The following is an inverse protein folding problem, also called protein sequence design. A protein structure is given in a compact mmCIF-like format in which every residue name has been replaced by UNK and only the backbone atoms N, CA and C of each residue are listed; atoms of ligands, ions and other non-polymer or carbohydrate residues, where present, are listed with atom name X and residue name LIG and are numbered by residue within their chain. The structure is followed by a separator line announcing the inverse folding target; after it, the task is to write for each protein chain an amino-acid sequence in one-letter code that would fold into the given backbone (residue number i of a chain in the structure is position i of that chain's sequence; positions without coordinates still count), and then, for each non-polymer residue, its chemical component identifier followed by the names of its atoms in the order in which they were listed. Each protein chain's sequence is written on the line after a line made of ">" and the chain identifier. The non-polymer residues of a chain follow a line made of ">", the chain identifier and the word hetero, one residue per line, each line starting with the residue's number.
data_IF_809733334127
#
_entry.id   IF_809733334127
#
_cell.length_a   1.000
_cell.length_b   1.000
_cell.length_c   1.000
_cell.angle_alpha   90.00
_cell.angle_beta   90.00
_cell.angle_gamma   90.00
#
_symmetry.space_group_name_H-M   'P 1'
#
loop_
_entity.id
_entity.type
_entity.pdbx_description
1 polymer ?
#
# COMPACT_ATOMS: atom_id res chain seq x y z
N UNK A 1 -35.60 46.72 -17.39
CA UNK A 1 -34.94 45.98 -19.06
C UNK A 1 -33.60 45.22 -18.46
N UNK A 2 -34.00 43.89 -18.52
CA UNK A 2 -33.95 42.26 -18.44
C UNK A 2 -32.54 42.38 -17.80
N UNK A 3 -32.34 42.24 -16.38
CA UNK A 3 -31.08 41.41 -15.61
C UNK A 3 -31.10 40.25 -16.52
N UNK A 4 -30.23 40.24 -17.70
CA UNK A 4 -29.62 38.83 -18.06
C UNK A 4 -28.87 38.09 -17.38
N UNK A 5 -29.36 36.87 -16.69
CA UNK A 5 -28.68 35.95 -15.85
C UNK A 5 -27.60 35.66 -16.87
N UNK A 6 -26.12 35.93 -16.93
CA UNK A 6 -25.15 35.74 -17.50
C UNK A 6 -25.26 34.08 -16.97
N UNK A 7 -25.28 33.20 -17.08
CA UNK A 7 -24.73 32.02 -16.36
C UNK A 7 -23.14 31.59 -17.45
N UNK A 8 -22.45 31.65 -16.84
CA UNK A 8 -20.95 31.51 -17.16
C UNK A 8 -21.51 30.06 -18.31
N UNK A 9 -20.53 29.96 -19.51
CA UNK A 9 -20.25 29.18 -20.53
C UNK A 9 -20.02 28.13 -19.33
N UNK A 10 -20.76 26.28 -19.92
CA UNK A 10 -20.12 25.46 -19.67
C UNK A 10 -18.59 25.51 -19.38
N UNK A 11 -17.50 24.74 -18.25
CA UNK A 11 -16.44 24.64 -18.87
C UNK A 11 -15.94 23.94 -19.68
N UNK A 12 -14.65 24.37 -20.92
CA UNK A 12 -14.85 23.32 -22.09
C UNK A 12 -14.42 22.14 -21.39
N UNK A 13 -14.70 21.17 -22.64
CA UNK A 13 -14.93 19.92 -22.48
C UNK A 13 -13.22 19.33 -21.77
N UNK A 14 -12.66 18.29 -20.75
CA UNK A 14 -11.49 18.59 -19.88
C UNK A 14 -10.61 18.04 -20.93
N UNK A 15 -9.83 18.07 -21.67
CA UNK A 15 -9.20 17.21 -22.06
C UNK A 15 -8.37 16.47 -21.59
N UNK A 16 -8.66 14.62 -21.69
CA UNK A 16 -7.65 14.25 -20.01
C UNK A 16 -6.30 13.86 -21.66
N UNK A 17 -5.31 14.37 -21.12
CA UNK A 17 -3.93 13.77 -21.81
C UNK A 17 -3.61 12.71 -21.99
N UNK A 18 -3.20 11.91 -22.78
CA UNK A 18 -3.29 10.42 -23.19
C UNK A 18 -2.44 9.67 -22.04
N UNK A 19 -2.64 8.67 -21.26
CA UNK A 19 -1.96 8.17 -20.49
C UNK A 19 -0.08 7.88 -20.33
N UNK A 20 0.10 8.52 -19.70
CA UNK A 20 1.69 8.06 -20.01
C UNK A 20 1.79 6.55 -19.51
N UNK A 21 2.59 5.86 -20.29
CA UNK A 21 2.72 4.87 -20.24
C UNK A 21 4.06 4.53 -19.25
N UNK A 22 4.35 5.11 -18.17
CA UNK A 22 5.32 5.58 -18.01
C UNK A 22 5.53 4.27 -16.46
N UNK A 23 6.60 3.77 -16.86
CA UNK A 23 6.93 2.36 -15.84
C UNK A 23 6.68 2.73 -14.08
N UNK A 24 5.82 1.85 -13.68
CA UNK A 24 5.56 2.20 -11.91
C UNK A 24 6.92 1.97 -11.21
N UNK A 25 7.11 2.50 -10.58
CA UNK A 25 8.33 2.34 -9.44
C UNK A 25 7.63 1.96 -8.34
N UNK A 26 8.58 0.59 -8.54
CA UNK A 26 8.39 -0.53 -7.32
C UNK A 26 9.42 -0.88 -6.25
N UNK A 27 9.85 -0.47 -5.29
CA UNK A 27 11.11 -0.73 -4.06
C UNK A 27 10.73 -1.83 -2.99
N UNK A 28 11.53 -2.39 -3.13
CA UNK A 28 11.28 -3.26 -1.52
C UNK A 28 12.53 -3.03 -1.07
N UNK A 29 12.74 -2.33 -0.49
CA UNK A 29 14.55 -1.75 -0.03
C UNK A 29 14.94 -2.78 1.20
N UNK A 30 16.00 -3.49 0.83
CA UNK A 30 16.66 -4.15 1.49
C UNK A 30 17.45 -4.04 2.99
N UNK A 31 17.48 -4.58 3.79
CA UNK A 31 17.67 -3.73 5.35
C UNK A 31 19.13 -3.27 5.08
N UNK A 32 19.72 -2.36 5.87
CA UNK A 32 20.71 -1.55 5.63
C UNK A 32 21.05 -0.61 4.87
N UNK A 33 19.87 -0.46 3.90
CA UNK A 33 19.75 0.49 2.81
C UNK A 33 19.44 2.01 3.11
N UNK A 34 19.40 2.17 4.42
CA UNK A 34 18.44 3.58 5.17
C UNK A 34 17.43 3.80 4.91
N UNK A 35 16.99 5.36 5.41
CA UNK A 35 15.55 5.71 4.75
C UNK A 35 15.07 5.67 3.83
N UNK A 36 13.69 5.48 3.54
CA UNK A 36 13.02 6.01 2.35
C UNK A 36 13.32 7.37 1.78
N UNK A 37 13.97 7.16 0.42
CA UNK A 37 14.45 8.85 -0.21
C UNK A 37 13.10 8.91 -0.56
N UNK A 38 12.46 9.77 0.44
CA UNK A 38 10.87 10.42 0.12
C UNK A 38 11.43 11.39 -1.27
N UNK A 39 11.71 12.13 -1.16
CA UNK A 39 12.03 12.86 -2.39
C UNK A 39 11.87 12.08 -3.61
N UNK A 40 12.87 11.22 -3.76
CA UNK A 40 13.21 10.36 -5.65
C UNK A 40 11.18 10.18 -5.73
N UNK A 41 11.22 9.25 -4.65
CA UNK A 41 9.78 8.63 -5.26
C UNK A 41 8.69 9.93 -5.35
N UNK A 42 8.94 11.15 -5.01
CA UNK A 42 7.74 12.28 -5.12
C UNK A 42 7.96 12.81 -6.87
N UNK A 43 9.74 12.73 -7.02
CA UNK A 43 9.97 13.15 -8.00
C UNK A 43 9.60 12.46 -9.29
N UNK A 44 9.84 10.86 -9.11
CA UNK A 44 9.67 9.78 -9.90
C UNK A 44 8.26 9.76 -10.98
N UNK A 45 6.94 10.55 -9.66
CA UNK A 45 5.32 10.76 -10.13
C UNK A 45 5.32 12.13 -10.72
N UNK A 46 6.20 12.96 -10.76
CA UNK A 46 5.65 13.92 -11.40
C UNK A 46 5.73 14.22 -12.87
N UNK A 47 4.44 14.69 -13.14
CA UNK A 47 4.07 14.55 -14.27
C UNK A 47 3.53 15.66 -15.13
N UNK A 48 4.05 16.49 -16.34
CA UNK A 48 3.88 17.56 -16.93
C UNK A 48 2.16 18.06 -16.81
N UNK A 49 1.53 16.43 -17.23
CA UNK A 49 -0.02 16.74 -16.87
C UNK A 49 -0.76 15.95 -15.72
N UNK A 50 0.38 16.10 -14.68
CA UNK A 50 -0.52 16.12 -13.73
C UNK A 50 -0.85 17.24 -13.01
N UNK A 51 -2.32 17.30 -12.34
CA UNK A 51 -2.25 18.93 -11.57
C UNK A 51 -2.23 18.43 -10.03
N UNK A 52 -1.99 17.07 -9.75
CA UNK A 52 -1.76 16.57 -8.16
C UNK A 52 -1.06 15.40 -7.84
N UNK A 53 -0.42 15.53 -6.66
CA UNK A 53 0.51 14.48 -6.30
C UNK A 53 -0.07 14.06 -4.85
N UNK A 54 -0.91 12.90 -4.67
CA UNK A 54 -1.09 12.27 -3.16
C UNK A 54 0.04 11.19 -2.79
N UNK A 55 0.39 11.27 -1.39
CA UNK A 55 1.38 10.65 -1.13
C UNK A 55 0.94 10.10 0.18
N UNK A 56 1.25 8.44 0.74
CA UNK A 56 1.19 8.31 1.84
C UNK A 56 2.49 7.87 2.47
N UNK A 57 2.53 8.04 4.02
CA UNK A 57 3.93 7.27 4.77
C UNK A 57 3.38 6.96 5.69
N UNK A 58 3.51 5.70 6.09
CA UNK A 58 3.40 4.51 7.26
C UNK A 58 4.36 4.60 8.26
N UNK A 59 4.31 5.37 9.37
CA UNK A 59 5.51 5.58 10.01
C UNK A 59 5.35 4.64 11.40
N UNK A 60 6.45 3.99 11.76
CA UNK A 60 6.56 3.74 13.10
C UNK A 60 6.47 4.28 13.92
N UNK A 61 5.60 4.29 15.41
CA UNK A 61 5.09 5.05 16.39
C UNK A 61 5.80 4.50 17.58
N UNK A 62 5.84 5.19 17.83
CA UNK A 62 6.89 4.66 19.32
C UNK A 62 6.09 4.31 20.73
N UNK A 63 5.26 3.88 20.42
CA UNK A 63 4.17 2.99 21.59
C UNK A 63 3.32 2.00 21.04
N UNK A 64 3.13 0.84 21.60
CA UNK A 64 2.18 0.06 21.20
C UNK A 64 1.61 -0.74 22.82
N UNK A 65 0.31 -0.61 23.10
CA UNK A 65 -0.61 -1.40 24.68
C UNK A 65 0.40 -0.90 25.26
N UNK A 66 0.80 0.28 25.47
CA UNK A 66 1.32 0.98 26.85
C UNK A 66 2.80 1.09 27.03
N UNK A 67 3.49 0.32 25.96
CA UNK A 67 5.06 -0.04 25.95
C UNK A 67 5.38 0.47 24.75
N UNK A 68 6.93 1.08 25.70
CA UNK A 68 7.65 1.81 24.34
C UNK A 68 7.75 1.03 23.59
N UNK A 69 8.16 1.35 22.04
CA UNK A 69 8.09 0.55 20.58
C UNK A 69 9.74 0.86 20.11
N UNK A 70 10.63 0.64 20.14
CA UNK A 70 11.82 1.02 19.74
C UNK A 70 12.21 1.09 17.72
N UNK A 71 11.81 0.15 17.40
CA UNK A 71 11.63 0.05 15.85
C UNK A 71 10.33 -1.68 16.01
N UNK A 72 10.18 -1.20 14.37
CA UNK A 72 9.58 -2.31 13.75
C UNK A 72 10.46 -3.17 12.62
N UNK A 73 10.62 -4.27 13.02
CA UNK A 73 11.39 -5.11 12.19
C UNK A 73 10.42 -5.49 10.75
N UNK A 74 10.89 -5.77 9.62
CA UNK A 74 9.90 -6.28 8.25
C UNK A 74 10.58 -6.94 7.77
N UNK A 75 9.28 -8.68 7.57
CA UNK A 75 10.49 -9.58 6.83
C UNK A 75 9.11 -9.77 5.66
N UNK A 76 10.14 -10.00 4.64
CA UNK A 76 9.05 -10.40 3.38
C UNK A 76 9.83 -11.15 1.76
N UNK A 77 8.99 -12.24 1.51
CA UNK A 77 9.83 -12.50 0.10
C UNK A 77 9.78 -11.76 -0.79
N UNK A 78 10.92 -10.76 -1.04
CA UNK A 78 11.14 -9.87 -1.48
C UNK A 78 10.45 -9.81 -2.84
N UNK A 79 10.41 -10.75 -3.77
CA UNK A 79 10.22 -10.91 -5.51
C UNK A 79 8.53 -11.19 -5.42
N UNK A 80 7.98 -11.96 -4.40
CA UNK A 80 6.28 -12.05 -4.28
C UNK A 80 5.99 -11.06 -4.03
N UNK A 81 6.59 -10.35 -3.22
CA UNK A 81 5.95 -8.67 -2.68
C UNK A 81 5.90 -7.74 -3.58
N UNK A 82 6.96 -7.72 -4.62
CA UNK A 82 7.32 -6.81 -5.72
C UNK A 82 6.22 -7.10 -6.82
N UNK A 83 5.91 -8.58 -7.26
CA UNK A 83 4.72 -8.98 -8.14
C UNK A 83 3.39 -8.57 -7.42
N UNK A 84 3.25 -9.00 -6.38
CA UNK A 84 1.60 -8.70 -5.85
C UNK A 84 1.51 -7.12 -5.84
N UNK A 85 2.25 -5.95 -5.26
CA UNK A 85 2.55 -4.82 -6.25
C UNK A 85 2.10 -4.23 -7.41
N UNK A 86 3.25 -4.82 -7.74
CA UNK A 86 3.01 -4.86 -9.71
C UNK A 86 1.53 -5.31 -10.22
N UNK A 87 0.82 -6.31 -9.40
CA UNK A 87 -0.73 -6.66 -9.87
C UNK A 87 -1.61 -5.24 -9.05
N UNK A 88 -1.25 -5.41 -7.82
CA UNK A 88 -2.02 -3.93 -7.16
C UNK A 88 -2.23 -2.37 -8.02
N UNK A 89 -0.85 -2.29 -8.41
CA UNK A 89 -0.74 -0.96 -9.68
C UNK A 89 -1.15 -1.31 -10.44
N UNK A 90 -1.46 -1.93 -11.39
CA UNK A 90 -2.36 -2.35 -12.45
C UNK A 90 -3.94 -2.41 -12.27
N UNK A 91 -4.13 -2.73 -11.04
CA UNK A 91 -5.37 -2.89 -10.76
C UNK A 91 -6.11 -1.15 -10.53
N UNK A 92 -4.95 -0.38 -9.62
CA UNK A 92 -5.28 0.87 -9.37
C UNK A 92 -5.13 1.96 -10.86
N UNK A 93 -4.39 1.38 -11.47
CA UNK A 93 -4.66 1.99 -13.13
C UNK A 93 -5.97 1.88 -13.62
N UNK A 94 -5.95 0.93 -13.53
CA UNK A 94 -7.61 0.48 -14.02
C UNK A 94 -9.17 1.38 -13.67
N UNK A 95 -8.84 1.47 -12.20
CA UNK A 95 -9.79 2.24 -11.31
C UNK A 95 -9.52 3.90 -11.18
N UNK A 96 -8.53 4.50 -11.66
CA UNK A 96 -8.04 5.59 -11.62
C UNK A 96 -7.33 6.04 -12.77
N UNK A 97 -7.73 7.40 -12.75
CA UNK A 97 -7.15 8.39 -13.82
C UNK A 97 -5.57 8.84 -13.60
N UNK A 98 -4.76 8.02 -13.63
CA UNK A 98 -3.59 7.83 -13.12
C UNK A 98 -2.34 8.48 -14.27
N UNK A 99 -0.91 9.01 -13.87
CA UNK A 99 -0.16 9.54 -14.55
C UNK A 99 1.03 8.23 -14.04
N UNK A 100 1.13 8.79 -12.77
CA UNK A 100 2.46 7.69 -12.52
C UNK A 100 2.13 7.26 -10.84
N UNK A 101 2.80 6.45 -10.43
CA UNK A 101 2.72 5.50 -9.47
C UNK A 101 4.79 4.99 -8.89
N UNK A 102 4.28 4.97 -7.45
CA UNK A 102 5.39 5.01 -6.90
C UNK A 102 5.31 4.07 -5.72
N UNK A 103 5.48 3.05 -5.11
CA UNK A 103 5.51 2.03 -3.86
C UNK A 103 7.16 1.87 -3.44
N UNK A 104 7.00 1.52 -2.40
CA UNK A 104 8.19 1.47 -1.65
C UNK A 104 8.20 1.28 -0.38
N UNK A 105 8.58 0.14 -0.06
CA UNK A 105 8.57 -0.54 1.73
C UNK A 105 9.78 -1.15 1.72
N UNK A 106 10.54 -1.15 3.09
CA UNK A 106 11.74 -1.27 3.98
C UNK A 106 11.60 -2.43 4.56
N UNK A 107 12.46 -3.55 4.80
CA UNK A 107 13.12 -4.86 5.14
C UNK A 107 13.64 -4.43 5.98
N UNK A 108 13.77 -5.36 7.35
CA UNK A 108 14.42 -4.99 8.07
C UNK A 108 14.05 -4.24 9.57
N UNK A 109 15.18 -3.97 10.43
CA UNK A 109 14.36 -2.55 11.15
C UNK A 109 14.03 -0.95 10.75
N UNK A 110 13.16 -0.69 10.91
CA UNK A 110 12.42 0.70 10.75
C UNK A 110 12.49 1.44 11.79
N UNK A 111 12.88 2.06 12.97
CA UNK A 111 13.15 2.86 14.25
C UNK A 111 11.64 3.76 13.95
N UNK A 112 11.34 4.34 15.50
CA UNK A 112 10.06 4.71 15.86
C UNK A 112 10.63 6.11 15.11
N UNK A 113 9.35 6.51 14.49
CA UNK A 113 9.41 8.08 13.62
C UNK A 113 9.90 7.81 12.53
N UNK A 114 10.15 6.58 11.85
CA UNK A 114 10.48 6.57 10.37
C UNK A 114 9.48 5.96 9.40
N UNK A 115 9.27 5.92 8.43
CA UNK A 115 8.90 5.27 7.33
C UNK A 115 8.70 3.63 7.53
N UNK A 116 8.24 2.90 6.78
CA UNK A 116 8.32 1.89 6.58
C UNK A 116 8.08 1.53 5.24
N UNK A 117 6.77 2.42 4.88
CA UNK A 117 5.75 2.24 3.68
C UNK A 117 5.50 3.54 3.01
N UNK A 118 5.84 3.54 1.71
CA UNK A 118 5.49 4.72 1.34
C UNK A 118 5.13 4.87 -0.04
N UNK A 119 3.87 5.74 -0.70
CA UNK A 119 2.78 5.49 -1.59
C UNK A 119 2.97 6.79 -2.15
N UNK A 120 3.04 6.95 -3.67
CA UNK A 120 3.14 8.04 -4.20
C UNK A 120 2.03 8.28 -5.39
N UNK A 121 0.80 8.90 -5.78
CA UNK A 121 0.22 8.79 -6.93
C UNK A 121 0.01 10.20 -7.21
N UNK A 122 0.42 10.11 -8.59
CA UNK A 122 -0.03 11.57 -9.78
C UNK A 122 -1.17 11.53 -10.68
N UNK A 123 -1.92 12.29 -11.30
CA UNK A 123 -3.05 12.50 -11.57
C UNK A 123 -3.68 13.66 -12.25
N UNK A 124 -4.28 13.78 -13.38
CA UNK A 124 -4.50 15.21 -13.73
C UNK A 124 -5.43 15.80 -12.55
N UNK A 125 -6.28 15.02 -11.68
CA UNK A 125 -7.32 15.37 -10.87
C UNK A 125 -6.70 14.84 -9.42
N UNK A 126 -7.12 15.75 -8.17
CA UNK A 126 -7.06 15.33 -6.83
C UNK A 126 -7.79 14.25 -6.37
N UNK A 127 -8.70 14.14 -7.41
CA UNK A 127 -9.66 12.46 -6.84
C UNK A 127 -9.15 11.53 -7.06
N UNK A 128 -8.55 10.90 -8.48
CA UNK A 128 -7.85 10.27 -8.82
C UNK A 128 -6.55 9.89 -7.96
N UNK A 129 -5.74 10.75 -7.89
CA UNK A 129 -4.06 10.77 -7.19
C UNK A 129 -4.75 10.08 -5.73
N UNK A 130 -5.67 11.21 -4.55
CA UNK A 130 -6.17 10.78 -3.74
C UNK A 130 -6.92 9.04 -3.68
N UNK A 131 -7.74 8.95 -3.91
CA UNK A 131 -8.40 7.59 -4.45
C UNK A 131 -7.46 6.72 -4.35
N UNK A 132 -6.46 6.48 -5.59
CA UNK A 132 -5.78 5.78 -5.62
C UNK A 132 -4.73 4.90 -4.86
N UNK A 133 -3.59 6.79 -4.21
CA UNK A 133 -2.76 5.78 -3.28
C UNK A 133 -3.46 5.89 -1.70
N UNK A 134 -4.78 6.02 -1.38
CA UNK A 134 -5.67 5.29 -0.43
C UNK A 134 -5.94 3.77 -1.14
N UNK A 135 -6.17 3.37 -1.94
CA UNK A 135 -6.64 1.84 -2.79
C UNK A 135 -5.22 1.64 -2.85
N UNK A 136 -3.85 2.14 -2.87
CA UNK A 136 -2.32 1.08 -3.15
C UNK A 136 -2.17 0.64 -1.59
N UNK A 137 -2.38 1.73 -0.41
CA UNK A 137 -2.09 0.90 0.60
C UNK A 137 -2.46 0.29 1.40
N UNK A 138 -4.46 0.33 1.20
CA UNK A 138 -5.74 -0.43 2.06
C UNK A 138 -4.98 -1.86 1.36
N UNK A 139 -5.01 -2.49 -0.32
CA UNK A 139 -4.78 -3.17 -0.90
C UNK A 139 -3.38 -4.10 -0.48
N UNK A 140 -2.04 -3.28 -0.19
CA UNK A 140 -0.87 -3.61 0.43
C UNK A 140 -0.53 -4.33 1.49
N UNK A 141 -1.22 -3.89 2.17
CA UNK A 141 -1.73 -4.20 3.71
C UNK A 141 -2.35 -5.50 3.75
N UNK A 142 -3.51 -5.78 3.11
CA UNK A 142 -4.17 -6.69 3.17
C UNK A 142 -4.13 -7.73 2.36
N UNK A 143 -2.93 -7.63 0.94
CA UNK A 143 -3.05 -8.82 0.33
C UNK A 143 -1.34 -9.12 -0.30
N UNK A 144 -0.18 -8.35 0.33
CA UNK A 144 1.02 -8.76 0.17
C UNK A 144 1.83 -8.59 1.46
N UNK A 145 2.44 -10.01 1.15
CA UNK A 145 2.78 -10.92 2.89
C UNK A 145 4.15 -10.25 2.81
N UNK A 146 3.88 -9.35 4.11
CA UNK A 146 4.98 -8.94 4.98
C UNK A 146 4.62 -8.79 6.13
N UNK A 147 5.28 -9.59 6.93
CA UNK A 147 5.34 -9.59 8.38
C UNK A 147 6.44 -8.79 9.07
N UNK A 148 5.60 -8.13 10.31
CA UNK A 148 6.28 -7.34 11.08
C UNK A 148 6.60 -7.71 12.63
N UNK A 149 7.65 -7.25 12.88
CA UNK A 149 7.95 -7.64 14.11
C UNK A 149 7.63 -6.36 14.74
N UNK A 150 7.08 -6.25 16.44
CA UNK A 150 7.34 -5.12 16.92
C UNK A 150 8.79 -5.44 17.98
N UNK A 151 9.45 -4.48 18.07
CA UNK A 151 10.77 -4.63 19.00
C UNK A 151 10.75 -3.47 19.91
N UNK A 152 10.36 -3.91 21.54
CA UNK A 152 10.41 -2.94 22.73
C UNK A 152 11.59 -2.83 23.20
N UNK A 153 11.30 -1.71 24.16
CA UNK A 153 12.71 -1.93 24.99
C UNK A 153 12.99 -3.26 26.40
N UNK A 154 11.95 -3.64 26.67
CA UNK A 154 11.57 -4.70 27.38
C UNK A 154 11.55 -6.21 26.61
N UNK A 155 11.03 -6.00 25.19
CA UNK A 155 11.20 -7.39 24.59
C UNK A 155 10.61 -7.15 23.19
N UNK A 156 10.38 -8.44 22.70
CA UNK A 156 9.52 -8.27 21.20
C UNK A 156 8.07 -9.20 20.96
N UNK A 157 7.71 -9.23 19.79
CA UNK A 157 6.60 -9.70 19.54
C UNK A 157 6.27 -9.83 18.02
N UNK A 158 6.19 -11.01 17.88
CA UNK A 158 5.27 -10.73 15.86
C UNK A 158 3.94 -10.73 15.78
N UNK A 159 3.40 -9.92 14.87
CA UNK A 159 2.25 -9.66 14.16
C UNK A 159 2.33 -9.96 12.97
N UNK A 160 1.21 -10.29 12.35
CA UNK A 160 0.55 -10.55 10.86
C UNK A 160 -0.14 -9.41 10.93
N UNK A 161 -0.66 -8.63 9.57
CA UNK A 161 -1.67 -7.38 9.65
C UNK A 161 -3.09 -8.03 9.52
N UNK A 162 -3.65 -7.44 10.23
CA UNK A 162 -4.98 -7.77 10.61
C UNK A 162 -6.03 -8.08 9.30
N UNK A 163 -5.49 -7.03 8.37
CA UNK A 163 -6.40 -6.62 7.13
C UNK A 163 -5.68 -8.50 6.09
N UNK A 164 -4.96 -8.93 6.45
CA UNK A 164 -4.53 -10.13 5.89
C UNK A 164 -5.30 -11.21 6.17
N UNK A 165 -5.13 -11.53 7.11
CA UNK A 165 -6.27 -12.32 8.30
C UNK A 165 -7.54 -12.30 7.93
N UNK A 166 -8.06 -10.67 7.82
CA UNK A 166 -9.40 -10.70 7.59
C UNK A 166 -10.08 -11.30 6.15
N UNK A 167 -8.75 -10.99 4.52
CA UNK A 167 -9.14 -11.57 3.84
C UNK A 167 -8.81 -13.36 3.31
N UNK A 168 -7.91 -13.38 3.85
CA UNK A 168 -7.83 -15.31 3.22
C UNK A 168 -8.49 -15.91 4.60
N UNK A 169 -9.35 -15.12 5.47
CA UNK A 169 -10.32 -16.16 6.32
C UNK A 169 -11.63 -16.28 5.60
N UNK A 170 -11.78 -15.01 4.59
CA UNK A 170 -13.46 -15.18 4.48
C UNK A 170 -13.18 -16.31 3.22
N UNK A 171 -11.93 -16.28 2.09
CA UNK A 171 -11.93 -17.18 1.34
C UNK A 171 -11.92 -18.64 2.12
N UNK A 172 -12.23 -18.93 3.12
CA UNK A 172 -12.14 -20.44 3.97
C UNK A 172 -13.57 -20.86 4.08
N UNK A 173 -14.49 -19.96 4.34
CA UNK A 173 -15.84 -20.06 4.17
C UNK A 173 -16.51 -21.11 3.16
N UNK A 174 -16.12 -21.12 1.83
CA UNK A 174 -16.57 -21.31 0.59
C UNK A 174 -16.56 -23.22 0.18
N UNK A 175 -15.88 -23.86 1.64
CA UNK A 175 -16.30 -24.95 0.93
C UNK A 175 -16.23 -26.16 2.89
N UNK A 176 -17.47 -26.08 3.11
CA UNK A 176 -17.74 -26.80 4.57
C UNK A 176 -19.28 -27.75 3.33
N UNK A 177 -18.30 -29.06 2.82
CA UNK A 177 -19.39 -29.89 2.21
C UNK A 177 -18.61 -31.32 1.80
N UNK A 178 -18.08 -31.74 2.96
CA UNK A 178 -17.56 -33.12 2.98
C UNK A 178 -16.85 -33.72 4.08
N UNK A 179 -18.23 -34.64 4.39
CA UNK A 179 -17.56 -35.77 5.24
C UNK A 179 -16.50 -36.52 5.81
N UNK A 180 -16.65 -36.81 7.26
CA UNK A 180 -16.05 -37.13 8.23
C UNK A 180 -15.58 -38.39 7.92
N UNK A 181 -13.81 -38.01 7.91
CA UNK A 181 -13.31 -39.28 7.88
C UNK A 181 -12.64 -39.60 9.25
N UNK A 182 -12.79 -40.76 10.21
CA UNK A 182 -12.15 -40.58 11.10
C UNK A 182 -10.62 -40.97 11.50
N UNK A 183 -9.77 -40.59 12.22
CA UNK A 183 -8.48 -40.72 12.14
C UNK A 183 -8.85 -41.69 13.36
N UNK A 184 -7.92 -43.09 13.08
CA UNK A 184 -7.62 -44.28 13.93
C UNK A 184 -6.51 -43.58 14.45
N UNK A 185 -6.13 -43.99 15.66
CA UNK A 185 -5.55 -43.53 17.01
C UNK A 185 -4.60 -45.34 16.80
N UNK A 186 -3.23 -44.15 16.72
CA UNK A 186 -2.19 -45.60 16.80
C UNK A 186 -1.80 -45.69 18.24
N UNK A 187 -2.02 -46.62 18.95
CA UNK A 187 -1.22 -47.06 20.52
C UNK A 187 -0.40 -47.56 20.19
N UNK A 188 0.75 -47.18 20.73
CA UNK A 188 2.27 -47.26 20.92
C UNK A 188 2.02 -48.51 22.03
N UNK A 189 3.15 -49.76 21.51
CA UNK A 189 3.22 -50.19 22.75
C UNK A 189 4.44 -50.57 23.54
#
# INVERSE_FOLDING_TARGET
>A
MAGGDLTPPPPPPEETPPAAAAEDLIEIVEEGSGRLDIARYVDHVRDLSAGAIATFEGTTRDHFAGRRVVELRYEAYAAMARRRLAAILREARSRHALRRLAVAHRLGAVPAGEASVFVAASATHRADAMEACRYVIDELKASVPIWKKEVYDDGEVWKENREFLDRHSADGDATAGGCCGSKVRVQEA
#
